data_IF_293004668919
#
_entry.id   IF_293004668919
#
_cell.length_a   1.000
_cell.length_b   1.000
_cell.length_c   1.000
_cell.angle_alpha   90.00
_cell.angle_beta   90.00
_cell.angle_gamma   90.00
#
_symmetry.space_group_name_H-M   'P 1'
#
loop_
_entity.id
_entity.type
_entity.pdbx_description
1 polymer ?
#
# COMPACT_ATOMS: atom_id res chain seq x y z
N UNK A 1 -34.96 -31.50 2.08
CA UNK A 1 -33.21 -31.72 2.45
C UNK A 1 -32.68 -32.07 0.63
N UNK A 2 -31.75 -31.19 0.17
CA UNK A 2 -31.21 -31.38 -0.49
C UNK A 2 -30.25 -32.26 -0.80
N UNK A 3 -30.73 -33.63 -1.82
CA UNK A 3 -29.33 -35.10 -1.29
C UNK A 3 -28.32 -34.69 -2.17
N UNK A 4 -27.54 -35.38 -1.66
CA UNK A 4 -26.05 -35.00 -2.19
C UNK A 4 -25.94 -35.55 -3.68
N UNK A 5 -27.40 -36.84 -3.82
CA UNK A 5 -27.66 -37.29 -5.44
C UNK A 5 -28.13 -36.02 -6.22
N UNK A 6 -28.78 -34.79 -5.87
CA UNK A 6 -29.04 -33.96 -6.87
C UNK A 6 -27.82 -33.08 -7.03
N UNK A 7 -26.76 -32.79 -6.04
CA UNK A 7 -25.15 -32.20 -6.59
C UNK A 7 -24.65 -32.79 -7.41
N UNK A 8 -24.13 -34.35 -7.06
CA UNK A 8 -23.68 -35.43 -8.43
C UNK A 8 -24.51 -34.97 -9.76
N UNK A 9 -25.48 -35.30 -9.49
CA UNK A 9 -26.36 -35.07 -10.83
C UNK A 9 -26.25 -33.71 -11.67
N UNK A 10 -26.79 -33.09 -10.95
CA UNK A 10 -25.42 -31.50 -10.89
C UNK A 10 -24.45 -31.30 -11.89
N UNK A 11 -23.69 -31.85 -11.30
CA UNK A 11 -21.85 -31.71 -11.91
C UNK A 11 -21.85 -33.04 -13.09
N UNK A 12 -22.89 -34.10 -13.26
CA UNK A 12 -22.63 -34.73 -14.26
C UNK A 12 -22.94 -34.25 -15.44
N UNK A 13 -24.46 -33.16 -15.31
CA UNK A 13 -24.79 -32.63 -16.35
C UNK A 13 -23.95 -31.67 -16.84
N UNK A 14 -22.94 -30.54 -16.40
CA UNK A 14 -21.50 -29.72 -16.98
C UNK A 14 -20.93 -31.02 -17.50
N UNK A 15 -20.97 -31.99 -17.34
CA UNK A 15 -20.18 -33.13 -18.31
C UNK A 15 -20.61 -33.07 -19.89
N UNK A 16 -22.13 -33.12 -20.31
CA UNK A 16 -22.94 -33.33 -21.09
C UNK A 16 -22.45 -32.05 -22.34
N UNK A 17 -22.75 -30.83 -21.82
CA UNK A 17 -22.14 -29.76 -22.95
C UNK A 17 -21.11 -29.15 -22.58
N UNK A 18 -20.06 -29.37 -22.25
CA UNK A 18 -18.85 -28.78 -21.75
C UNK A 18 -18.52 -27.52 -22.62
N UNK A 19 -18.79 -27.14 -23.55
CA UNK A 19 -18.58 -25.99 -24.62
C UNK A 19 -19.34 -24.97 -23.85
N UNK A 20 -20.86 -25.07 -23.85
CA UNK A 20 -21.46 -24.52 -23.17
C UNK A 20 -21.32 -23.84 -22.13
N UNK A 21 -21.68 -24.99 -21.03
CA UNK A 21 -21.04 -24.88 -19.44
C UNK A 21 -20.15 -23.75 -19.50
N UNK A 22 -19.00 -24.24 -20.08
CA UNK A 22 -17.92 -23.37 -19.98
C UNK A 22 -17.82 -22.24 -20.33
N UNK A 23 -18.72 -21.77 -21.21
CA UNK A 23 -18.91 -20.54 -22.07
C UNK A 23 -19.48 -19.49 -20.74
N UNK A 24 -20.12 -20.08 -20.61
CA UNK A 24 -21.60 -19.16 -19.87
C UNK A 24 -20.61 -19.44 -17.92
N UNK A 25 -20.05 -20.57 -17.42
CA UNK A 25 -18.88 -20.01 -16.42
C UNK A 25 -17.89 -18.94 -16.46
N UNK A 26 -17.52 -18.86 -18.01
CA UNK A 26 -16.19 -17.79 -18.08
C UNK A 26 -16.88 -16.47 -17.26
N UNK A 27 -18.25 -16.10 -17.39
CA UNK A 27 -18.67 -14.73 -17.21
C UNK A 27 -18.52 -14.42 -15.43
N UNK A 28 -18.92 -15.83 -14.81
CA UNK A 28 -18.61 -15.89 -13.32
C UNK A 28 -16.88 -15.99 -13.11
N UNK A 29 -16.89 -16.81 -13.96
CA UNK A 29 -15.03 -17.39 -13.48
C UNK A 29 -14.53 -15.81 -13.40
N UNK A 30 -14.58 -15.01 -14.26
CA UNK A 30 -13.86 -13.71 -14.78
C UNK A 30 -14.31 -12.56 -13.39
N UNK A 31 -15.50 -13.22 -13.36
CA UNK A 31 -16.77 -11.89 -12.18
C UNK A 31 -15.48 -12.07 -10.87
N UNK A 32 -15.90 -13.19 -10.10
CA UNK A 32 -15.05 -13.72 -9.19
C UNK A 32 -13.80 -13.61 -9.38
N UNK A 33 -12.99 -13.82 -10.57
CA UNK A 33 -11.47 -13.76 -10.27
C UNK A 33 -10.88 -12.39 -10.33
N UNK A 34 -12.02 -11.55 -10.74
CA UNK A 34 -11.70 -9.43 -11.03
C UNK A 34 -11.75 -9.31 -9.68
N UNK A 35 -12.94 -9.72 -8.72
CA UNK A 35 -12.86 -9.57 -7.59
C UNK A 35 -11.81 -9.57 -7.02
N UNK A 36 -11.39 -10.99 -6.65
CA UNK A 36 -10.13 -11.22 -5.42
C UNK A 36 -9.14 -10.17 -6.10
N UNK A 37 -8.84 -10.88 -7.04
CA UNK A 37 -7.61 -10.30 -7.44
C UNK A 37 -7.50 -8.17 -7.18
N UNK A 38 -8.64 -7.64 -7.35
CA UNK A 38 -9.22 -6.65 -6.94
C UNK A 38 -8.97 -6.28 -5.60
N UNK A 39 -9.30 -6.89 -4.89
CA UNK A 39 -9.82 -6.82 -3.00
C UNK A 39 -8.11 -7.29 -2.62
N UNK A 40 -7.24 -8.08 -3.60
CA UNK A 40 -6.05 -8.67 -3.43
C UNK A 40 -5.12 -7.59 -3.28
N UNK A 41 -5.07 -7.17 -4.27
CA UNK A 41 -4.04 -6.04 -4.74
C UNK A 41 -4.22 -4.69 -4.34
N UNK A 42 -5.54 -4.28 -3.97
CA UNK A 42 -5.66 -2.69 -3.02
C UNK A 42 -5.66 -3.10 -1.90
N UNK A 43 -6.14 -4.45 -0.94
CA UNK A 43 -5.30 -4.43 0.28
C UNK A 43 -3.77 -4.53 0.80
N UNK A 44 -3.10 -5.06 -0.51
CA UNK A 44 -1.73 -5.16 -0.55
C UNK A 44 -1.26 -3.66 -0.58
N UNK A 45 -1.60 -2.67 -1.60
CA UNK A 45 -1.29 -1.20 -1.87
C UNK A 45 -1.56 -0.64 -0.38
N UNK A 46 -2.79 -0.77 -0.03
CA UNK A 46 -3.26 -0.22 1.64
C UNK A 46 -2.22 -0.21 2.40
N UNK A 47 -1.67 -1.48 2.53
CA UNK A 47 -1.04 -2.07 4.10
C UNK A 47 0.84 -1.21 3.32
N UNK A 48 1.29 -1.27 1.77
CA UNK A 48 2.57 -0.48 1.40
C UNK A 48 2.25 0.53 2.01
N UNK A 49 1.23 1.87 1.42
CA UNK A 49 1.16 3.07 2.03
C UNK A 49 1.13 3.16 3.13
N UNK A 50 0.45 1.82 4.40
CA UNK A 50 0.28 2.33 5.63
C UNK A 50 1.87 2.45 5.88
N UNK A 51 2.71 1.00 5.87
CA UNK A 51 4.22 1.10 6.09
C UNK A 51 4.82 1.89 5.75
N UNK A 52 4.50 2.60 4.31
CA UNK A 52 5.53 4.41 4.31
C UNK A 52 5.31 5.17 5.42
N UNK A 53 3.73 5.61 5.51
CA UNK A 53 3.39 6.69 6.29
C UNK A 53 3.25 6.13 8.03
N UNK A 54 4.00 5.17 8.14
CA UNK A 54 4.46 4.58 9.49
C UNK A 54 6.09 5.04 9.56
N UNK A 55 6.45 4.79 8.47
CA UNK A 55 8.17 5.42 8.42
C UNK A 55 8.56 6.62 9.00
N UNK A 56 7.24 7.84 8.31
CA UNK A 56 7.32 8.95 8.14
C UNK A 56 6.82 9.75 9.35
N UNK A 57 6.64 8.52 10.33
CA UNK A 57 5.86 9.35 11.57
C UNK A 57 4.45 10.00 11.42
N UNK A 58 3.22 9.43 11.74
CA UNK A 58 1.82 9.34 11.54
C UNK A 58 1.89 11.51 12.03
N UNK A 59 2.13 11.33 13.68
CA UNK A 59 2.42 12.42 14.25
C UNK A 59 3.44 13.66 13.65
N UNK A 60 4.47 13.35 12.54
CA UNK A 60 5.17 14.56 12.29
C UNK A 60 4.59 15.50 11.46
N UNK A 61 5.01 16.93 11.66
CA UNK A 61 4.79 17.65 10.16
C UNK A 61 6.40 17.92 9.36
N UNK A 62 6.39 17.67 8.41
CA UNK A 62 7.47 17.26 7.41
C UNK A 62 7.91 18.82 6.91
N UNK A 63 8.58 19.89 7.61
CA UNK A 63 8.71 20.84 6.73
C UNK A 63 9.84 20.52 5.74
N UNK A 64 9.98 21.14 4.35
CA UNK A 64 10.67 20.01 2.99
C UNK A 64 11.23 21.73 2.15
N UNK A 65 12.56 21.90 1.74
CA UNK A 65 12.84 22.72 1.19
C UNK A 65 12.47 22.80 -0.35
N UNK A 66 11.87 24.08 -1.12
CA UNK A 66 11.78 23.15 -2.38
C UNK A 66 13.02 23.32 -3.36
N UNK A 67 12.57 22.68 -3.89
CA UNK A 67 13.97 22.61 -5.46
C UNK A 67 13.82 23.36 -6.78
N UNK A 68 14.65 24.55 -6.80
CA UNK A 68 14.63 25.33 -7.73
C UNK A 68 15.59 25.04 -8.69
N UNK A 69 15.22 25.22 -10.16
CA UNK A 69 16.45 25.80 -11.27
C UNK A 69 17.70 26.88 -10.07
N UNK A 70 18.66 27.26 -10.61
CA UNK A 70 19.48 27.63 -10.50
C UNK A 70 19.40 29.31 -10.39
N UNK A 71 18.65 29.52 -11.42
CA UNK A 71 18.30 31.09 -12.10
C UNK A 71 16.83 31.12 -11.10
N UNK A 72 16.26 30.38 -10.86
CA UNK A 72 14.73 30.67 -10.05
C UNK A 72 15.84 31.26 -8.30
N UNK A 73 16.61 30.28 -8.50
CA UNK A 73 17.12 30.19 -6.87
C UNK A 73 17.94 31.45 -6.59
N UNK A 74 18.68 32.21 -7.61
CA UNK A 74 19.44 32.98 -7.15
C UNK A 74 18.31 34.50 -6.82
N UNK A 75 17.45 34.28 -7.40
CA UNK A 75 16.29 35.55 -7.50
C UNK A 75 15.59 35.17 -5.90
N UNK A 76 15.01 33.83 -5.38
CA UNK A 76 14.28 33.70 -4.07
C UNK A 76 15.35 33.93 -3.08
N UNK A 77 16.90 33.72 -3.21
CA UNK A 77 17.58 33.86 -2.33
C UNK A 77 18.27 35.73 -1.98
N UNK A 78 17.54 36.87 -2.66
CA UNK A 78 17.42 37.66 -2.23
C UNK A 78 16.24 38.49 -1.62
N UNK A 79 15.23 37.41 -1.49
CA UNK A 79 14.23 37.78 -0.53
C UNK A 79 14.34 36.54 0.90
N UNK A 80 14.18 35.14 0.68
CA UNK A 80 14.22 34.32 1.86
C UNK A 80 15.89 33.45 1.72
N UNK A 81 16.35 33.13 2.85
CA UNK A 81 17.64 32.59 3.07
C UNK A 81 17.36 31.62 3.16
N UNK A 82 15.69 30.37 2.75
CA UNK A 82 15.10 29.15 2.54
C UNK A 82 15.81 28.53 3.87
N UNK A 83 15.02 27.42 4.27
CA UNK A 83 15.01 26.38 5.11
C UNK A 83 16.18 26.62 6.30
N UNK A 84 16.44 26.72 7.51
CA UNK A 84 17.19 27.17 8.15
C UNK A 84 17.30 26.57 9.45
N UNK A 85 18.48 26.32 10.36
CA UNK A 85 18.37 26.27 11.48
C UNK A 85 17.73 26.89 12.50
N UNK A 86 17.92 28.32 12.04
CA UNK A 86 17.26 29.01 12.73
C UNK A 86 16.21 29.22 12.68
N UNK A 87 14.93 28.43 12.07
CA UNK A 87 13.75 28.23 11.77
C UNK A 87 13.65 27.35 12.56
N UNK A 88 14.36 25.96 12.77
CA UNK A 88 13.97 24.59 13.86
C UNK A 88 13.89 25.74 15.25
N UNK A 89 14.69 26.09 15.29
CA UNK A 89 14.61 27.27 16.88
C UNK A 89 13.67 27.87 16.96
N UNK A 90 13.12 28.29 16.14
CA UNK A 90 11.98 29.35 16.37
C UNK A 90 10.43 28.56 16.26
N UNK A 91 10.54 27.75 15.61
CA UNK A 91 9.63 26.64 15.83
C UNK A 91 9.45 25.86 17.35
N UNK A 92 10.59 25.42 17.86
CA UNK A 92 10.57 25.00 19.26
C UNK A 92 10.19 26.00 20.02
N UNK A 93 10.36 26.96 20.00
CA UNK A 93 9.98 28.31 21.05
C UNK A 93 8.84 28.56 21.01
N UNK A 94 8.23 28.50 19.46
CA UNK A 94 6.66 29.14 19.24
C UNK A 94 5.80 27.79 19.75
N UNK A 95 5.76 26.61 19.23
CA UNK A 95 5.19 25.86 19.43
C UNK A 95 4.84 25.28 20.72
N UNK A 96 3.41 24.71 21.48
CA UNK A 96 3.14 24.31 22.68
C UNK A 96 2.52 22.94 22.57
N UNK A 97 2.16 22.45 22.98
CA UNK A 97 2.93 21.92 23.93
C UNK A 97 4.74 21.49 23.17
N UNK A 98 5.63 21.44 24.19
CA UNK A 98 7.26 21.37 23.74
C UNK A 98 7.23 20.76 22.48
N UNK A 99 7.19 20.61 20.80
CA UNK A 99 7.73 19.89 20.43
C UNK A 99 8.89 19.15 20.04
N UNK A 100 9.35 17.34 19.57
CA UNK A 100 10.58 17.05 19.13
C UNK A 100 10.50 17.67 17.72
N UNK A 101 11.74 18.00 17.93
CA UNK A 101 12.54 18.43 16.61
C UNK A 101 13.51 17.94 15.68
N UNK A 102 13.57 17.72 14.60
CA UNK A 102 14.84 17.17 13.99
C UNK A 102 15.01 17.84 12.77
N UNK A 103 16.11 18.46 12.56
CA UNK A 103 17.12 18.84 11.15
C UNK A 103 17.94 18.03 10.40
N UNK A 104 17.39 17.99 9.59
CA UNK A 104 18.33 17.36 8.04
C UNK A 104 18.98 18.44 6.99
N UNK A 105 20.17 17.59 6.86
CA UNK A 105 20.82 17.77 5.31
C UNK A 105 21.60 17.16 4.99
N UNK A 106 21.37 16.62 3.82
CA UNK A 106 22.31 15.52 2.60
C UNK A 106 23.52 16.38 2.48
N UNK A 107 24.89 15.92 3.23
CA UNK A 107 25.98 16.54 1.99
C UNK A 107 26.63 16.05 0.96
N UNK A 108 27.02 16.82 0.33
CA UNK A 108 27.59 16.31 -1.17
C UNK A 108 28.83 16.03 -1.01
N UNK A 109 28.80 14.73 -1.43
CA UNK A 109 29.86 13.52 -0.64
C UNK A 109 30.55 13.32 -2.74
N UNK A 110 31.97 13.52 -2.55
CA UNK A 110 32.71 13.03 -3.70
C UNK A 110 33.54 11.65 -3.25
N UNK A 111 33.66 11.20 -2.15
CA UNK A 111 34.20 10.14 -1.61
C UNK A 111 34.05 9.70 -0.36
N UNK A 112 33.90 8.19 0.10
CA UNK A 112 33.45 8.09 1.72
C UNK A 112 34.47 7.20 1.29
N UNK A 113 35.72 6.58 2.20
CA UNK A 113 36.95 5.50 2.50
C UNK A 113 37.10 5.42 3.94
N UNK A 114 37.12 3.90 4.09
CA UNK A 114 38.10 3.66 5.24
C UNK A 114 39.19 3.15 5.19
N UNK A 115 40.20 2.41 5.61
CA UNK A 115 41.32 2.06 5.72
C UNK A 115 41.13 1.12 4.55
N UNK A 116 40.04 0.33 4.79
CA UNK A 116 39.79 -0.78 4.05
C UNK A 116 39.14 -0.92 2.38
N UNK A 117 38.51 0.44 2.22
CA UNK A 117 37.42 0.01 1.31
C UNK A 117 36.56 1.61 1.03
N UNK A 118 36.27 1.37 -0.45
CA UNK A 118 35.27 2.84 -0.50
C UNK A 118 33.80 2.37 -0.45
N UNK A 119 32.98 3.56 -0.09
CA UNK A 119 31.61 3.70 -0.23
C UNK A 119 31.15 4.79 -1.18
N UNK A 120 29.99 4.76 -1.47
CA UNK A 120 28.89 5.08 -2.23
C UNK A 120 27.63 5.62 -1.10
N UNK A 121 27.97 5.61 0.36
CA UNK A 121 26.72 5.49 1.11
C UNK A 121 26.58 6.75 1.39
N UNK A 122 25.20 8.00 1.26
CA UNK A 122 25.04 9.17 1.47
C UNK A 122 25.56 9.37 2.90
N UNK A 123 25.46 10.63 3.10
CA UNK A 123 26.03 11.13 4.28
C UNK A 123 24.95 12.31 4.93
N UNK A 124 24.49 12.25 6.10
CA UNK A 124 23.08 12.57 6.35
C UNK A 124 23.74 13.77 8.05
N UNK A 125 23.44 14.97 7.68
CA UNK A 125 23.95 15.67 8.73
C UNK A 125 22.34 16.15 9.11
N UNK A 126 22.21 15.45 10.74
CA UNK A 126 21.09 15.25 11.46
C UNK A 126 21.06 16.15 12.87
N UNK A 127 20.15 16.21 13.77
CA UNK A 127 20.01 16.85 14.96
C UNK A 127 20.30 15.69 15.58
N UNK A 128 20.80 15.33 17.18
CA UNK A 128 20.67 14.54 18.13
C UNK A 128 19.20 13.97 17.99
N UNK A 129 18.10 14.73 17.94
CA UNK A 129 16.79 14.07 18.04
C UNK A 129 16.17 13.33 17.14
N UNK A 130 17.13 13.09 16.06
CA UNK A 130 16.59 12.41 14.81
C UNK A 130 16.69 11.18 15.37
N UNK A 131 17.11 9.68 15.77
CA UNK A 131 16.81 8.24 16.00
C UNK A 131 15.95 8.48 16.81
N UNK A 132 15.55 9.41 17.35
CA UNK A 132 13.87 9.30 18.44
C UNK A 132 12.91 9.12 17.48
N UNK A 133 12.97 10.62 16.96
CA UNK A 133 11.79 10.63 15.54
C UNK A 133 11.89 9.72 14.79
N UNK A 134 12.38 9.25 14.54
CA UNK A 134 12.37 7.97 13.53
C UNK A 134 12.50 6.57 14.01
N UNK A 135 12.62 6.24 14.95
CA UNK A 135 12.28 5.56 15.98
C UNK A 135 13.63 4.66 15.07
N UNK A 136 14.76 4.74 15.65
CA UNK A 136 15.72 4.49 14.61
C UNK A 136 16.66 3.51 15.91
N UNK A 137 16.68 2.00 15.68
CA UNK A 137 17.17 1.29 16.46
C UNK A 137 19.11 1.10 16.21
N UNK A 138 19.70 0.84 17.43
CA UNK A 138 20.90 0.73 17.06
C UNK A 138 21.36 -0.71 17.17
N UNK A 139 22.30 -1.39 16.02
CA UNK A 139 22.62 -2.40 16.62
C UNK A 139 23.73 -2.61 17.64
N UNK A 140 24.90 -1.58 17.68
CA UNK A 140 26.26 -1.56 18.46
C UNK A 140 26.52 -0.03 18.50
N UNK A 141 26.72 0.26 19.65
CA UNK A 141 27.30 1.62 20.12
C UNK A 141 26.21 2.55 20.81
N UNK A 142 26.24 4.19 20.15
CA UNK A 142 24.91 4.96 20.44
C UNK A 142 24.86 6.00 19.60
N UNK A 143 24.33 6.35 19.16
CA UNK A 143 23.69 7.54 18.60
C UNK A 143 24.42 8.98 19.00
N UNK A 144 24.61 10.21 19.06
CA UNK A 144 25.49 11.04 19.29
C UNK A 144 24.35 11.61 20.00
N UNK A 145 24.53 12.71 21.13
CA UNK A 145 24.54 13.66 22.10
C UNK A 145 24.37 15.08 21.50
N UNK A 146 22.98 15.60 22.13
CA UNK A 146 23.15 17.10 22.17
C UNK A 146 24.52 17.50 22.43
N UNK A 147 25.64 16.82 23.43
CA UNK A 147 27.08 17.81 23.64
C UNK A 147 27.80 17.79 22.41
N UNK A 148 27.53 16.69 21.84
CA UNK A 148 28.40 16.34 20.63
C UNK A 148 28.34 17.31 19.08
N UNK A 149 26.44 17.33 18.68
CA UNK A 149 26.10 18.59 18.07
C UNK A 149 26.20 20.03 18.52
N UNK A 150 26.17 20.27 20.22
CA UNK A 150 26.94 21.39 20.32
C UNK A 150 28.82 21.80 20.07
N UNK A 151 29.33 20.56 20.09
CA UNK A 151 30.57 20.81 19.92
C UNK A 151 31.27 20.49 18.64
N UNK A 152 30.62 20.56 17.41
CA UNK A 152 30.53 20.20 16.43
C UNK A 152 31.31 19.16 16.12
N UNK A 153 31.14 17.64 16.85
CA UNK A 153 31.99 16.42 16.98
C UNK A 153 32.40 15.93 15.89
N UNK A 154 33.37 14.97 15.41
CA UNK A 154 33.70 14.80 14.46
C UNK A 154 33.40 13.18 14.37
N UNK A 155 32.17 12.79 14.61
CA UNK A 155 31.30 11.68 14.91
C UNK A 155 30.52 11.11 14.07
N UNK A 156 30.26 9.98 13.97
CA UNK A 156 29.31 9.14 12.91
C UNK A 156 28.53 7.96 13.29
N UNK A 157 27.26 7.89 12.58
CA UNK A 157 26.61 6.56 13.11
C UNK A 157 26.60 6.02 11.91
N UNK A 158 27.02 4.63 11.82
CA UNK A 158 26.87 3.90 10.04
C UNK A 158 25.60 3.25 9.92
N UNK A 159 24.73 3.06 8.77
CA UNK A 159 23.85 2.42 8.63
C UNK A 159 24.43 0.66 8.33
N UNK A 160 23.59 -0.08 8.44
CA UNK A 160 24.20 -2.05 8.32
C UNK A 160 25.26 -1.57 7.10
N UNK A 161 24.43 -1.23 5.90
CA UNK A 161 25.09 -1.76 4.44
C UNK A 161 26.32 -0.68 4.47
N UNK A 162 26.22 0.66 5.10
CA UNK A 162 27.34 0.79 4.82
C UNK A 162 28.34 0.76 6.23
N UNK A 163 27.90 0.45 6.64
CA UNK A 163 29.01 -0.72 7.50
C UNK A 163 29.75 -2.01 6.94
N UNK A 164 28.79 -2.31 6.47
CA UNK A 164 29.47 -3.94 5.46
C UNK A 164 30.23 -3.40 4.48
N UNK A 165 30.12 -1.85 3.59
CA UNK A 165 30.82 -1.75 2.62
C UNK A 165 32.15 -1.40 2.86
N UNK A 166 32.42 -0.21 3.82
CA UNK A 166 33.59 0.32 4.52
C UNK A 166 34.36 -0.61 5.34
N UNK A 167 33.77 -1.71 6.12
CA UNK A 167 34.65 -2.66 7.03
C UNK A 167 34.48 -4.19 7.35
N UNK A 168 33.28 -4.55 6.32
CA UNK A 168 32.69 -5.76 6.47
C UNK A 168 31.72 -6.10 7.54
N UNK A 169 32.30 -7.63 7.96
CA UNK A 169 31.47 -8.13 9.11
C UNK A 169 32.37 -7.37 10.55
N UNK A 170 33.54 -7.09 10.32
CA UNK A 170 34.41 -6.79 11.80
C UNK A 170 33.81 -5.91 12.92
N UNK A 171 34.28 -5.36 13.91
CA UNK A 171 33.80 -4.25 15.03
C UNK A 171 34.41 -3.11 14.13
N UNK A 172 33.71 -1.94 14.62
CA UNK A 172 34.12 -0.59 13.78
C UNK A 172 33.23 0.57 15.13
N UNK A 173 33.49 -0.30 16.10
CA UNK A 173 33.49 1.25 17.15
C UNK A 173 34.54 1.78 17.19
N UNK A 174 34.94 2.77 17.14
CA UNK A 174 36.18 4.14 17.46
C UNK A 174 37.49 3.75 16.38
N UNK A 175 37.02 3.54 15.13
CA UNK A 175 37.19 3.71 13.87
C UNK A 175 37.04 4.49 13.33
N UNK A 176 38.77 5.21 12.48
CA UNK A 176 37.60 6.23 11.48
C UNK A 176 37.18 6.00 9.95
N UNK A 177 36.24 6.92 9.62
CA UNK A 177 36.27 7.30 7.90
C UNK A 177 36.72 8.18 7.89
N UNK A 178 36.81 8.69 6.43
CA UNK A 178 36.90 9.87 5.76
C UNK A 178 35.92 10.33 4.58
N UNK A 179 34.76 11.53 5.06
CA UNK A 179 34.31 11.29 4.72
C UNK A 179 34.86 13.42 3.37
N UNK A 180 34.80 12.98 2.18
CA UNK A 180 35.62 14.08 1.68
C UNK A 180 36.69 14.38 2.25
N UNK A 181 36.96 15.39 3.20
CA UNK A 181 38.40 15.60 3.73
C UNK A 181 38.46 15.92 5.33
N UNK A 182 36.98 15.31 5.96
CA UNK A 182 37.11 15.35 7.00
C UNK A 182 36.86 13.53 7.67
N UNK A 183 37.82 13.55 8.71
CA UNK A 183 37.65 12.59 9.60
C UNK A 183 36.77 12.38 10.29
N UNK A 184 35.97 10.85 10.34
CA UNK A 184 34.91 11.22 11.61
C UNK A 184 34.99 10.15 12.08
N UNK A 185 34.67 9.69 13.54
CA UNK A 185 34.80 8.40 14.23
C UNK A 185 33.81 8.13 14.38
N UNK A 186 33.36 6.67 14.22
CA UNK A 186 32.37 5.76 14.32
C UNK A 186 31.83 5.49 15.47
N UNK A 187 30.82 5.56 15.84
CA UNK A 187 30.00 5.89 17.77
C UNK A 187 29.14 4.88 17.61
N UNK A 188 28.49 4.45 16.92
CA UNK A 188 27.43 3.63 17.02
C UNK A 188 27.13 2.93 15.01
N UNK A 189 26.18 1.81 15.45
CA UNK A 189 25.64 1.10 14.10
C UNK A 189 24.35 1.06 13.96
N UNK A 190 24.03 1.23 12.92
CA UNK A 190 22.49 1.35 13.03
C UNK A 190 22.17 -0.38 12.36
N UNK A 191 20.64 -0.75 13.50
CA UNK A 191 19.90 -1.87 13.34
C UNK A 191 19.70 -2.26 11.43
N UNK A 192 19.60 -3.18 11.10
CA UNK A 192 18.76 -3.66 9.59
C UNK A 192 17.68 -3.08 9.69
N UNK A 193 17.08 -1.87 9.16
CA UNK A 193 15.95 -1.39 9.00
C UNK A 193 15.27 -1.72 7.59
N UNK A 194 13.98 -2.73 7.20
CA UNK A 194 13.71 -2.98 6.87
C UNK A 194 12.92 -1.91 5.56
N UNK A 195 13.05 -1.02 5.39
CA UNK A 195 12.67 0.08 4.86
C UNK A 195 13.42 0.35 3.28
N UNK A 196 12.71 -0.13 2.23
CA UNK A 196 13.53 0.04 1.32
C UNK A 196 13.04 1.72 0.86
N UNK A 197 14.15 2.08 -0.21
CA UNK A 197 14.02 3.57 -0.62
C UNK A 197 12.62 3.47 -1.50
N UNK A 198 11.98 4.22 -0.67
CA UNK A 198 10.84 4.77 -2.03
C UNK A 198 10.53 5.79 -1.49
N UNK A 199 9.34 6.77 -2.98
CA UNK A 199 9.09 8.09 -2.75
C UNK A 199 7.62 7.70 -2.85
N UNK A 200 7.01 8.45 -1.91
CA UNK A 200 5.43 8.61 -1.68
C UNK A 200 4.66 10.03 -1.62
N UNK A 201 3.97 10.09 -2.91
CA UNK A 201 3.64 12.27 -2.93
C UNK A 201 4.77 12.83 -2.65
N UNK A 202 5.76 12.52 -3.52
CA UNK A 202 7.11 13.65 -3.51
C UNK A 202 7.79 13.84 -2.04
N UNK A 203 7.60 12.72 -1.26
CA UNK A 203 8.49 12.45 -0.23
C UNK A 203 9.03 11.78 -0.16
N UNK A 204 10.32 11.74 0.14
CA UNK A 204 11.43 10.54 -0.41
C UNK A 204 11.47 9.68 0.87
N UNK A 205 11.06 8.63 0.97
CA UNK A 205 11.18 7.84 2.35
C UNK A 205 12.91 6.84 2.26
N UNK A 206 13.93 7.65 3.13
CA UNK A 206 15.09 6.98 3.01
C UNK A 206 15.27 5.90 3.70
N UNK A 207 16.20 4.90 3.18
CA UNK A 207 16.69 3.80 3.49
C UNK A 207 18.15 4.06 4.33
N UNK A 208 17.83 4.04 5.92
CA UNK A 208 18.97 4.23 6.86
C UNK A 208 20.32 3.33 6.90
N UNK A 209 19.82 2.28 5.84
CA UNK A 209 20.52 1.16 5.77
C UNK A 209 21.67 1.24 4.90
N UNK A 210 22.02 2.31 4.66
CA UNK A 210 23.33 2.79 3.35
C UNK A 210 23.42 4.31 3.72
N UNK A 211 22.91 4.88 4.68
CA UNK A 211 23.42 6.48 4.71
C UNK A 211 24.19 6.22 6.21
N UNK A 212 25.22 7.39 6.67
CA UNK A 212 25.73 7.72 7.40
C UNK A 212 25.70 9.18 7.60
N UNK A 213 25.02 8.67 9.42
CA UNK A 213 24.78 9.87 9.75
C UNK A 213 25.75 10.89 10.54
N UNK A 214 25.78 12.18 10.92
CA UNK A 214 26.55 12.93 11.58
C UNK A 214 25.83 14.11 12.21
N UNK A 215 26.54 14.79 13.07
CA UNK A 215 26.16 15.53 13.85
C UNK A 215 25.95 17.10 12.80
N UNK A 216 24.40 17.59 12.47
CA UNK A 216 23.74 18.83 11.95
C UNK A 216 25.18 19.61 11.86
N UNK A 217 25.10 20.44 12.94
CA UNK A 217 26.10 21.25 13.02
C UNK A 217 27.79 20.84 12.31
N UNK A 218 27.99 19.91 12.88
CA UNK A 218 29.39 19.45 11.81
C UNK A 218 29.17 19.39 10.51
N UNK A 219 27.74 18.92 9.94
CA UNK A 219 27.58 19.03 8.75
C UNK A 219 27.62 20.91 7.78
N UNK A 220 26.93 21.47 8.75
CA UNK A 220 27.22 22.69 8.15
C UNK A 220 28.53 23.46 8.13
N UNK A 221 29.36 23.34 9.33
CA UNK A 221 30.43 23.95 9.27
C UNK A 221 31.43 23.28 8.76
N UNK A 222 31.58 21.78 8.86
CA UNK A 222 32.77 21.63 8.23
C UNK A 222 32.94 20.95 6.23
N UNK A 223 31.70 20.72 5.74
CA UNK A 223 31.45 20.36 5.06
C UNK A 223 30.78 21.59 4.09
N UNK A 224 31.51 22.02 2.92
CA UNK A 224 31.87 23.30 2.10
C UNK A 224 30.08 23.07 1.43
N UNK A 225 29.38 24.40 1.97
CA UNK A 225 27.84 24.88 1.23
C UNK A 225 27.83 25.89 0.02
N UNK A 226 27.04 25.68 -1.23
CA UNK A 226 27.14 26.72 -1.80
C UNK A 226 26.42 28.06 -1.36
N UNK A 227 26.43 29.06 -1.61
CA UNK A 227 25.95 30.06 -0.53
C UNK A 227 24.30 29.89 -1.04
N UNK A 228 24.33 29.75 -2.52
CA UNK A 228 22.63 29.84 -2.54
C UNK A 228 21.76 28.71 -2.31
N UNK A 229 22.37 27.48 -1.97
CA UNK A 229 21.90 26.15 -1.42
C UNK A 229 21.20 26.32 0.16
N UNK A 230 19.86 26.10 -0.19
CA UNK A 230 19.38 25.52 1.77
C UNK A 230 20.50 25.64 2.35
N UNK A 231 20.14 25.69 4.02
CA UNK A 231 21.16 25.63 4.81
C UNK A 231 20.73 24.09 5.46
N UNK A 232 19.32 23.69 5.76
CA UNK A 232 18.64 22.52 5.55
C UNK A 232 17.98 21.98 4.40
N UNK A 233 17.89 20.81 4.24
CA UNK A 233 16.36 19.71 3.22
C UNK A 233 15.48 19.72 4.07
N UNK A 234 15.22 19.73 5.34
CA UNK A 234 13.84 19.33 5.82
C UNK A 234 14.17 19.43 7.20
N UNK A 235 13.03 20.35 7.84
CA UNK A 235 12.72 20.06 9.15
C UNK A 235 12.08 19.45 9.67
N UNK A 236 11.57 18.48 10.94
CA UNK A 236 10.67 17.59 11.01
C UNK A 236 10.24 17.78 12.68
N UNK A 237 9.51 18.26 12.55
CA UNK A 237 7.98 18.64 14.01
C UNK A 237 6.98 17.39 14.57
N UNK A 238 7.56 16.92 15.49
CA UNK A 238 7.24 15.66 15.67
C UNK A 238 6.06 15.96 16.76
N UNK A 239 4.71 16.15 16.70
CA UNK A 239 3.47 16.63 17.39
C UNK A 239 3.10 15.81 18.70
N UNK A 240 3.00 16.43 20.19
CA UNK A 240 2.29 15.77 21.15
C UNK A 240 1.33 15.25 20.78
N UNK A 241 0.92 13.57 21.24
CA UNK A 241 -0.97 13.27 21.01
C UNK A 241 -1.76 13.74 21.22
N UNK A 242 -1.89 14.63 22.45
CA UNK A 242 -2.99 15.85 23.02
C UNK A 242 -2.66 16.95 22.10
N UNK A 243 -2.06 17.35 21.32
CA UNK A 243 -2.29 18.70 20.58
C UNK A 243 -2.86 18.17 18.93
N UNK A 244 -3.53 19.10 18.72
CA UNK A 244 -4.56 19.26 16.95
C UNK A 244 -3.18 19.58 15.86
N UNK A 245 -3.05 18.21 15.19
CA UNK A 245 -1.94 18.39 14.07
C UNK A 245 -2.16 19.79 13.10
N UNK A 246 -3.41 19.67 12.80
CA UNK A 246 -4.31 20.71 11.95
C UNK A 246 -3.94 22.41 12.26
N UNK A 247 -3.79 22.50 13.98
CA UNK A 247 -3.71 23.61 14.33
C UNK A 247 -2.52 24.16 14.59
N UNK A 248 -1.54 22.99 14.72
CA UNK A 248 0.01 22.91 15.09
C UNK A 248 0.27 23.19 13.08
N UNK A 249 -0.28 22.71 12.46
CA UNK A 249 0.07 22.55 11.07
C UNK A 249 -0.23 24.31 10.21
N UNK A 250 -0.98 24.78 11.02
CA UNK A 250 -1.69 25.94 10.83
C UNK A 250 -0.61 27.13 10.68
N UNK A 251 -0.11 26.93 11.87
CA UNK A 251 1.02 27.73 13.47
C UNK A 251 2.32 27.86 12.67
N UNK A 252 2.81 26.54 12.33
CA UNK A 252 3.61 26.41 11.55
C UNK A 252 3.95 26.72 9.92
N UNK A 253 3.05 26.81 9.31
CA UNK A 253 2.85 27.57 8.36
C UNK A 253 2.53 28.97 8.18
N UNK A 254 2.29 29.50 8.93
CA UNK A 254 1.96 31.33 9.26
C UNK A 254 3.71 32.02 9.83
N UNK A 255 4.21 31.34 10.36
CA UNK A 255 5.67 31.25 11.07
C UNK A 255 6.40 31.48 10.19
N UNK A 256 6.59 30.08 9.12
CA UNK A 256 7.30 30.05 8.47
C UNK A 256 7.14 30.81 7.31
N UNK A 257 6.03 31.02 6.73
CA UNK A 257 5.51 32.18 5.73
C UNK A 257 6.12 33.75 6.32
N UNK A 258 5.81 33.75 7.42
CA UNK A 258 6.66 35.27 7.90
C UNK A 258 8.11 35.00 7.72
N UNK A 259 8.72 34.00 8.06
CA UNK A 259 10.17 33.92 8.25
C UNK A 259 10.89 34.44 6.87
N UNK A 260 9.65 33.65 6.09
CA UNK A 260 10.79 33.45 4.27
C UNK A 260 9.73 34.82 3.68
N UNK A 261 9.61 35.62 4.57
CA UNK A 261 8.61 36.70 3.87
C UNK A 261 8.03 36.81 3.00
N UNK A 262 7.24 35.22 3.20
CA UNK A 262 5.82 35.33 2.17
C UNK A 262 6.49 34.54 0.77
N UNK A 263 7.96 34.07 0.85
CA UNK A 263 8.31 33.41 -0.01
C UNK A 263 7.82 32.25 0.08
N UNK A 264 7.54 31.34 -1.31
CA UNK A 264 6.96 29.88 -1.99
C UNK A 264 8.32 28.96 -1.87
N UNK A 265 9.53 29.37 -0.83
CA UNK A 265 10.64 28.42 -1.02
C UNK A 265 10.15 26.81 -0.21
N UNK A 266 9.13 26.35 0.70
CA UNK A 266 9.23 25.31 1.49
C UNK A 266 7.66 24.89 1.47
N UNK A 267 7.58 23.49 1.37
CA UNK A 267 6.52 22.52 1.15
C UNK A 267 6.43 22.47 3.01
N UNK A 268 4.58 22.34 3.33
CA UNK A 268 4.51 21.38 4.37
C UNK A 268 3.78 20.17 3.99
N UNK A 269 4.45 18.53 5.11
CA UNK A 269 3.67 17.80 4.28
C UNK A 269 3.36 17.06 5.79
N UNK A 270 2.04 16.57 5.43
CA UNK A 270 1.43 16.02 7.00
C UNK A 270 1.03 14.74 6.52
N UNK A 271 2.11 13.49 7.40
CA UNK A 271 1.65 11.93 6.57
C UNK A 271 0.33 11.86 7.56
N UNK A 272 -0.54 12.36 7.79
CA UNK A 272 -1.95 12.01 7.89
C UNK A 272 -2.60 12.48 7.41
N UNK A 273 -2.38 13.67 6.88
CA UNK A 273 -3.29 13.68 5.38
C UNK A 273 -3.35 12.93 4.33
N UNK A 274 -1.90 12.93 4.10
CA UNK A 274 -1.81 11.37 2.72
C UNK A 274 -2.15 10.29 3.50
N UNK A 275 -2.54 9.91 4.61
CA UNK A 275 -3.16 8.89 4.86
C UNK A 275 -4.59 8.90 4.69
N UNK A 276 -5.79 9.85 4.56
CA UNK A 276 -6.41 10.24 4.23
C UNK A 276 -7.05 9.98 3.30
N UNK A 277 -6.38 10.79 2.27
CA UNK A 277 -5.64 11.08 0.66
C UNK A 277 -6.11 9.89 0.09
N UNK A 278 -5.16 9.01 1.05
CA UNK A 278 -4.60 7.61 -0.17
C UNK A 278 -6.37 6.32 0.05
N UNK A 279 -6.98 6.72 1.52
CA UNK A 279 -8.07 5.78 1.45
C UNK A 279 -9.40 6.03 1.01
N UNK A 280 -9.39 7.60 0.70
CA UNK A 280 -10.35 8.25 -0.22
C UNK A 280 -10.23 7.54 -1.67
N UNK A 281 -9.00 7.62 -2.28
CA UNK A 281 -8.94 7.07 -3.24
C UNK A 281 -8.97 5.96 -2.99
N UNK A 282 -8.29 4.96 -2.74
CA UNK A 282 -8.59 3.44 -2.73
C UNK A 282 -10.01 3.17 -2.18
N UNK A 283 -10.87 4.26 -1.66
CA UNK A 283 -12.30 3.85 -1.71
C UNK A 283 -13.11 4.03 -2.46
N UNK A 284 -12.71 5.29 -3.70
CA UNK A 284 -13.00 5.51 -4.76
C UNK A 284 -12.72 4.38 -6.05
N UNK A 285 -11.75 3.99 -5.77
CA UNK A 285 -10.78 2.96 -6.65
C UNK A 285 -12.04 1.41 -7.03
N UNK A 286 -12.44 1.00 -5.50
CA UNK A 286 -12.85 -0.37 -4.60
C UNK A 286 -14.66 0.11 -5.28
N UNK A 287 -15.03 1.49 -5.31
CA UNK A 287 -16.36 1.82 -5.77
C UNK A 287 -16.06 1.45 -7.40
N UNK A 288 -15.44 2.10 -8.22
CA UNK A 288 -14.86 1.64 -9.28
C UNK A 288 -14.96 0.25 -10.00
N UNK A 289 -14.13 -0.05 -9.44
CA UNK A 289 -13.80 -1.76 -9.77
C UNK A 289 -14.75 -2.76 -8.97
N UNK A 290 -15.60 -2.71 -8.19
CA UNK A 290 -16.74 -2.88 -7.64
C UNK A 290 -17.71 -2.72 -8.54
N UNK A 291 -17.99 -2.18 -9.16
CA UNK A 291 -19.35 -1.75 -10.39
C UNK A 291 -18.72 -2.42 -11.84
N UNK A 292 -17.73 -2.56 -12.20
CA UNK A 292 -17.23 -3.54 -13.00
C UNK A 292 -17.12 -4.85 -12.92
N UNK A 293 -16.90 -5.35 -12.02
CA UNK A 293 -17.10 -6.63 -11.24
C UNK A 293 -18.34 -6.76 -11.48
N UNK A 294 -19.35 -6.05 -10.72
CA UNK A 294 -20.70 -6.25 -10.67
C UNK A 294 -21.39 -6.31 -12.48
N UNK A 295 -21.05 -5.71 -13.08
CA UNK A 295 -21.36 -5.95 -14.55
C UNK A 295 -21.10 -7.09 -15.01
N UNK A 296 -19.99 -7.44 -14.94
CA UNK A 296 -19.19 -9.14 -15.25
C UNK A 296 -20.18 -9.92 -14.59
N UNK A 297 -20.44 -9.97 -13.32
CA UNK A 297 -20.73 -10.83 -12.49
C UNK A 297 -22.57 -10.89 -13.22
N UNK A 298 -23.23 -9.87 -13.44
CA UNK A 298 -24.64 -9.89 -13.91
C UNK A 298 -24.60 -10.32 -15.68
N UNK A 299 -23.75 -10.43 -16.25
CA UNK A 299 -23.46 -11.22 -17.74
C UNK A 299 -23.06 -12.21 -17.71
N UNK A 300 -22.49 -13.03 -16.27
CA UNK A 300 -22.25 -14.28 -16.13
C UNK A 300 -23.07 -15.01 -15.50
N UNK A 301 -24.12 -13.73 -14.56
CA UNK A 301 -25.36 -14.62 -13.91
C UNK A 301 -26.75 -14.69 -14.92
N UNK A 302 -26.96 -13.84 -16.30
CA UNK A 302 -27.61 -13.73 -17.15
C UNK A 302 -27.02 -15.12 -18.30
N UNK A 303 -25.69 -15.43 -18.35
CA UNK A 303 -25.89 -16.64 -18.40
C UNK A 303 -25.68 -18.04 -17.91
N UNK A 304 -26.00 -17.87 -16.84
CA UNK A 304 -26.46 -19.51 -15.95
C UNK A 304 -27.83 -19.65 -16.21
N UNK A 305 -28.71 -18.03 -16.49
CA UNK A 305 -30.40 -18.29 -16.60
C UNK A 305 -30.24 -19.16 -18.30
N UNK A 306 -29.76 -18.78 -19.08
CA UNK A 306 -29.90 -19.33 -20.41
C UNK A 306 -29.35 -20.25 -20.56
N UNK A 307 -28.44 -21.11 -20.15
CA UNK A 307 -28.38 -22.63 -19.58
C UNK A 307 -29.25 -23.02 -18.34
N UNK A 308 -29.76 -22.58 -18.09
CA UNK A 308 -30.73 -23.24 -17.35
C UNK A 308 -32.35 -23.66 -17.72
N UNK A 309 -32.39 -22.15 -18.53
CA UNK A 309 -33.69 -22.66 -19.85
C UNK A 309 -33.49 -23.25 -20.87
N UNK A 310 -32.55 -23.42 -21.26
CA UNK A 310 -31.85 -24.68 -22.09
C UNK A 310 -32.23 -26.24 -21.70
N UNK A 311 -32.02 -26.19 -20.35
CA UNK A 311 -31.82 -27.21 -20.01
C UNK A 311 -33.00 -27.91 -19.29
N UNK A 312 -34.20 -26.89 -18.78
CA UNK A 312 -35.58 -26.56 -18.78
C UNK A 312 -36.12 -27.29 -20.07
N UNK A 313 -35.45 -26.99 -21.22
CA UNK A 313 -36.38 -27.89 -22.45
C UNK A 313 -35.87 -29.07 -22.72
N UNK A 314 -34.96 -29.15 -22.68
CA UNK A 314 -33.94 -30.49 -23.40
C UNK A 314 -34.32 -31.43 -21.90
N UNK A 315 -34.92 -31.32 -20.89
CA UNK A 315 -35.73 -32.14 -19.70
C UNK A 315 -37.13 -31.97 -20.01
N UNK A 316 -37.88 -31.46 -20.46
CA UNK A 316 -39.23 -31.12 -20.31
C UNK A 316 -39.49 -32.53 -20.40
N UNK A 317 -39.38 -33.71 -20.97
CA UNK A 317 -40.31 -35.16 -20.67
C UNK A 317 -40.14 -35.33 -19.14
N UNK A 318 -38.56 -35.62 -18.81
CA UNK A 318 -38.25 -36.01 -17.89
C UNK A 318 -39.09 -34.97 -16.43
N UNK A 319 -39.30 -33.93 -16.45
CA UNK A 319 -39.75 -32.82 -15.58
C UNK A 319 -41.18 -33.51 -15.39
N UNK A 320 -41.94 -33.59 -16.59
CA UNK A 320 -43.27 -34.39 -16.70
C UNK A 320 -44.09 -35.28 -16.06
N UNK A 321 -42.66 -36.49 -16.36
CA UNK A 321 -42.96 -37.77 -15.93
C UNK A 321 -42.81 -37.67 -14.22
N UNK A 322 -41.61 -36.84 -13.97
CA UNK A 322 -41.45 -36.79 -12.01
C UNK A 322 -42.97 -35.93 -12.03
N UNK A 323 -43.47 -35.38 -12.31
CA UNK A 323 -44.46 -34.42 -12.34
C UNK A 323 -45.56 -35.49 -11.89
N UNK A 324 -46.01 -36.13 -12.97
CA UNK A 324 -47.01 -37.46 -13.43
C UNK A 324 -47.12 -38.64 -12.47
N UNK A 325 -45.98 -38.64 -11.76
CA UNK A 325 -45.53 -39.66 -10.37
C UNK A 325 -45.88 -39.13 -9.50
N UNK A 326 -46.18 -36.89 -9.07
CA UNK A 326 -46.24 -37.05 -7.68
C UNK A 326 -45.41 -36.10 -7.06
N UNK A 327 -44.56 -35.56 -7.86
CA UNK A 327 -43.69 -34.66 -7.54
C UNK A 327 -44.25 -33.55 -7.53
N UNK A 328 -44.58 -32.61 -6.58
CA UNK A 328 -44.57 -30.87 -5.85
C UNK A 328 -43.76 -29.90 -7.01
N UNK A 329 -44.46 -28.69 -7.33
CA UNK A 329 -43.55 -27.80 -8.08
C UNK A 329 -42.51 -27.31 -6.83
N UNK A 330 -42.77 -27.50 -5.59
CA UNK A 330 -41.69 -26.61 -5.08
C UNK A 330 -40.50 -28.35 -4.60
N UNK A 331 -40.36 -29.03 -5.09
CA UNK A 331 -39.25 -30.01 -5.64
C UNK A 331 -38.61 -29.64 -7.03
N UNK A 332 -39.37 -29.39 -7.87
CA UNK A 332 -38.66 -29.20 -8.89
C UNK A 332 -37.81 -27.81 -9.29
N UNK A 333 -38.80 -26.81 -8.46
CA UNK A 333 -38.08 -25.47 -8.30
C UNK A 333 -36.96 -25.62 -7.49
N UNK A 334 -37.23 -26.51 -6.01
CA UNK A 334 -35.75 -26.46 -5.71
C UNK A 334 -34.31 -27.62 -5.97
N UNK A 335 -34.68 -28.35 -7.18
CA UNK A 335 -33.62 -28.97 -7.71
C UNK A 335 -33.06 -28.57 -8.55
N UNK A 336 -33.67 -27.05 -9.74
CA UNK A 336 -33.58 -26.33 -10.68
C UNK A 336 -32.63 -25.22 -10.51
N UNK A 337 -33.11 -24.63 -8.75
CA UNK A 337 -32.09 -23.74 -8.05
C UNK A 337 -31.27 -24.14 -7.50
N UNK A 338 -31.24 -25.53 -6.75
CA UNK A 338 -29.68 -25.78 -6.21
C UNK A 338 -28.47 -26.36 -7.56
N UNK A 339 -29.00 -26.67 -8.75
CA UNK A 339 -28.36 -26.85 -9.78
C UNK A 339 -27.79 -25.21 -10.29
N UNK A 340 -28.08 -24.32 -9.74
CA UNK A 340 -28.11 -23.16 -10.23
C UNK A 340 -27.22 -22.87 -9.66
N UNK A 341 -27.00 -22.81 -8.48
CA UNK A 341 -26.02 -22.26 -6.97
C UNK A 341 -24.67 -23.63 -7.29
N UNK A 342 -25.03 -24.83 -7.84
CA UNK A 342 -24.00 -25.88 -7.83
C UNK A 342 -22.81 -24.92 -9.07
N UNK A 343 -23.39 -24.98 -10.17
CA UNK A 343 -23.16 -23.74 -11.32
C UNK A 343 -21.95 -22.91 -10.88
N UNK A 344 -23.02 -21.94 -10.01
CA UNK A 344 -22.50 -20.61 -9.63
C UNK A 344 -20.74 -21.02 -8.55
N UNK A 345 -21.32 -21.91 -7.61
CA UNK A 345 -20.50 -21.96 -6.87
C UNK A 345 -18.90 -22.88 -7.65
N UNK A 346 -19.25 -23.53 -8.10
CA UNK A 346 -17.84 -24.22 -9.49
C UNK A 346 -17.40 -23.22 -10.24
N UNK A 347 -18.20 -22.46 -10.62
CA UNK A 347 -17.31 -21.04 -11.20
C UNK A 347 -16.71 -20.46 -10.39
N UNK A 348 -17.16 -19.76 -9.23
CA UNK A 348 -16.83 -19.19 -8.02
C UNK A 348 -15.27 -19.86 -7.73
N UNK A 349 -14.95 -21.06 -7.37
CA UNK A 349 -14.11 -21.79 -7.01
C UNK A 349 -12.90 -21.78 -7.96
N UNK A 350 -13.40 -22.27 -9.33
CA UNK A 350 -12.57 -21.99 -10.37
C UNK A 350 -12.06 -20.46 -10.49
N UNK A 351 -12.97 -19.36 -10.44
CA UNK A 351 -12.89 -17.87 -10.19
C UNK A 351 -11.55 -17.34 -9.13
N UNK A 352 -12.07 -17.79 -7.48
CA UNK A 352 -10.80 -17.82 -6.61
C UNK A 352 -9.36 -18.61 -7.11
N UNK A 353 -9.47 -19.30 -7.62
CA UNK A 353 -8.27 -19.97 -8.52
C UNK A 353 -7.80 -19.10 -9.18
N UNK A 354 -8.07 -18.73 -10.19
CA UNK A 354 -7.62 -17.68 -11.77
C UNK A 354 -7.89 -16.03 -10.77
N UNK A 355 -7.96 -15.83 -10.04
CA UNK A 355 -8.35 -14.06 -9.05
C UNK A 355 -6.29 -14.18 -7.77
N UNK A 356 -6.36 -15.51 -7.45
CA UNK A 356 -5.42 -16.36 -7.06
C UNK A 356 -3.76 -16.02 -7.99
N UNK A 357 -3.99 -16.37 -8.76
CA UNK A 357 -3.10 -16.61 -9.89
C UNK A 357 -2.47 -15.35 -10.42
N UNK A 358 -3.60 -14.72 -10.64
CA UNK A 358 -3.43 -12.88 -11.59
C UNK A 358 -2.74 -12.43 -10.44
N UNK A 359 -3.30 -12.73 -8.96
CA UNK A 359 -2.61 -11.91 -8.00
C UNK A 359 -0.97 -11.76 -7.51
N UNK A 360 -0.99 -13.45 -7.78
CA UNK A 360 0.39 -13.67 -7.45
C UNK A 360 1.52 -13.49 -8.94
N UNK A 361 0.72 -13.62 -10.04
CA UNK A 361 1.53 -12.86 -11.44
C UNK A 361 1.89 -11.40 -10.90
N UNK A 362 0.92 -10.43 -10.66
CA UNK A 362 1.00 -9.10 -10.42
C UNK A 362 2.18 -8.59 -9.48
N UNK A 363 1.77 -9.80 -8.29
CA UNK A 363 2.75 -9.72 -7.04
C UNK A 363 5.06 -9.86 -7.71
N UNK A 364 4.86 -11.14 -8.68
CA UNK A 364 6.04 -11.34 -9.35
C UNK A 364 6.64 -10.41 -10.42
N UNK A 365 5.70 -10.04 -11.23
CA UNK A 365 6.08 -8.98 -12.34
C UNK A 365 6.13 -6.93 -12.17
N UNK A 366 5.02 -6.75 -11.20
CA UNK A 366 4.94 -5.25 -10.33
C UNK A 366 6.24 -4.99 -9.28
N UNK A 367 6.45 -5.87 -8.52
CA UNK A 367 6.69 -5.82 -6.87
C UNK A 367 6.11 -5.54 -5.92
N UNK A 368 4.50 -5.29 -6.41
CA UNK A 368 3.76 -4.68 -5.37
C UNK A 368 3.08 -5.87 -4.84
N UNK A 369 3.06 -5.85 -3.26
CA UNK A 369 2.58 -6.73 -2.41
C UNK A 369 1.02 -6.67 -2.37
N UNK A 370 0.78 -8.36 -2.62
CA UNK A 370 -0.37 -8.61 -2.60
C UNK A 370 -1.12 -9.41 -1.37
N UNK A 371 -1.96 -9.22 -0.86
CA UNK A 371 -2.82 -9.64 0.25
C UNK A 371 -4.02 -10.43 0.15
N UNK A 372 -4.48 -11.30 0.20
CA UNK A 372 -5.56 -12.30 0.29
C UNK A 372 -5.98 -12.75 1.33
N UNK A 373 -6.90 -12.19 1.54
CA UNK A 373 -7.53 -12.37 3.11
C UNK A 373 -8.63 -13.41 2.68
N UNK A 374 -9.33 -13.61 3.93
CA UNK A 374 -9.90 -14.84 4.17
C UNK A 374 -11.70 -14.23 3.84
N UNK A 375 -11.50 -13.15 4.24
CA UNK A 375 -12.88 -12.25 3.82
C UNK A 375 -12.96 -11.93 2.05
N UNK A 376 -12.29 -12.00 1.82
CA UNK A 376 -12.24 -11.59 0.52
C UNK A 376 -12.64 -12.77 -0.42
N UNK A 377 -12.20 -13.68 0.01
CA UNK A 377 -12.53 -15.32 -0.63
C UNK A 377 -13.96 -15.65 0.17
N UNK A 378 -14.23 -15.97 1.40
CA UNK A 378 -16.03 -15.12 1.79
C UNK A 378 -16.94 -14.67 1.04
N UNK A 379 -16.06 -13.32 1.02
CA UNK A 379 -17.37 -11.86 -0.10
C UNK A 379 -17.36 -12.69 -1.73
N UNK A 380 -16.14 -13.19 -2.24
CA UNK A 380 -16.48 -14.17 -3.27
C UNK A 380 -17.59 -15.01 -3.47
N UNK A 381 -17.51 -15.92 -2.22
CA UNK A 381 -18.32 -17.46 -2.45
C UNK A 381 -19.50 -16.87 -2.00
N UNK A 382 -20.22 -15.60 -1.32
CA UNK A 382 -21.19 -14.75 -1.15
C UNK A 382 -21.90 -14.53 -2.45
N UNK A 383 -21.32 -14.02 -2.97
CA UNK A 383 -21.21 -13.26 -4.05
C UNK A 383 -21.75 -14.17 -5.06
N UNK A 384 -21.11 -15.00 -5.36
CA UNK A 384 -21.56 -16.08 -6.36
C UNK A 384 -22.65 -16.76 -5.59
N UNK A 385 -22.80 -17.23 -4.61
CA UNK A 385 -24.03 -17.87 -4.13
C UNK A 385 -25.29 -17.01 -4.35
N UNK A 386 -25.15 -16.24 -4.21
CA UNK A 386 -26.65 -14.55 -4.38
C UNK A 386 -26.64 -14.63 -6.32
N UNK A 387 -25.72 -14.24 -6.83
CA UNK A 387 -26.10 -14.73 -8.40
C UNK A 387 -26.20 -15.78 -8.53
N UNK A 388 -25.84 -17.19 -8.49
CA UNK A 388 -26.83 -18.10 -8.86
C UNK A 388 -28.15 -18.43 -8.28
N UNK A 389 -28.68 -18.06 -7.43
CA UNK A 389 -29.60 -17.67 -6.48
C UNK A 389 -30.73 -16.74 -6.83
N UNK A 390 -30.58 -15.76 -7.72
CA UNK A 390 -31.16 -14.81 -8.20
C UNK A 390 -31.70 -15.24 -9.66
N UNK A 391 -30.28 -15.50 -10.55
CA UNK A 391 -30.72 -16.01 -11.59
C UNK A 391 -31.32 -17.34 -11.90
N UNK A 392 -31.29 -18.27 -10.87
CA UNK A 392 -31.39 -19.56 -10.86
C UNK A 392 -32.95 -19.61 -10.57
N UNK A 393 -33.65 -18.60 -10.18
CA UNK A 393 -35.09 -18.61 -9.62
C UNK A 393 -36.01 -18.58 -10.97
N UNK A 394 -36.19 -18.09 -11.75
CA UNK A 394 -36.76 -17.29 -13.14
C UNK A 394 -36.68 -19.20 -13.93
N UNK A 395 -35.71 -19.42 -14.31
CA UNK A 395 -35.83 -21.00 -14.61
C UNK A 395 -36.37 -22.01 -14.32
N UNK A 396 -36.00 -21.83 -12.32
CA UNK A 396 -36.99 -22.52 -11.62
C UNK A 396 -38.42 -22.80 -11.45
N UNK A 397 -38.63 -21.52 -11.49
CA UNK A 397 -40.34 -21.53 -11.81
C UNK A 397 -40.58 -21.83 -13.17
N UNK A 398 -40.00 -21.34 -14.42
CA UNK A 398 -41.11 -22.06 -15.36
C UNK A 398 -40.70 -23.54 -15.46
N UNK A 399 -39.56 -24.21 -15.00
CA UNK A 399 -39.83 -25.96 -15.04
C UNK A 399 -40.92 -26.04 -13.98
N UNK A 400 -40.84 -25.86 -12.86
CA UNK A 400 -42.02 -25.76 -12.24
C UNK A 400 -43.18 -26.01 -12.84
N UNK A 401 -43.81 -24.72 -13.60
CA UNK A 401 -44.91 -24.24 -14.29
C UNK A 401 -45.97 -25.38 -15.31
N UNK A 402 -44.67 -26.27 -16.22
CA UNK A 402 -45.10 -26.93 -17.29
C UNK A 402 -45.61 -28.11 -16.85
N UNK A 403 -46.62 -27.82 -17.72
CA UNK A 403 -48.01 -29.05 -17.87
C UNK A 403 -47.39 -30.65 -18.11
N UNK A 404 -47.74 -31.41 -17.39
CA UNK A 404 -47.70 -32.67 -17.42
C UNK A 404 -47.72 -33.34 -18.18
N UNK A 405 -49.04 -33.17 -19.02
CA UNK A 405 -49.78 -33.44 -20.22
C UNK A 405 -49.09 -33.27 -21.20
N UNK A 406 -48.93 -31.72 -21.54
CA UNK A 406 -48.02 -31.04 -22.52
C UNK A 406 -46.84 -31.80 -22.69
N UNK A 407 -45.88 -31.74 -21.62
CA UNK A 407 -44.42 -32.25 -21.44
C UNK A 407 -44.34 -33.76 -21.92
N UNK A 408 -45.22 -34.65 -22.02
CA UNK A 408 -45.42 -36.17 -22.22
C UNK A 408 -45.40 -36.08 -23.92
N UNK A 409 -46.07 -35.59 -24.03
CA UNK A 409 -46.80 -35.11 -25.74
C UNK A 409 -45.86 -34.54 -26.41
N UNK A 410 -44.88 -33.89 -26.01
CA UNK A 410 -43.84 -33.34 -26.73
C UNK A 410 -42.53 -34.30 -27.29
N UNK A 411 -42.64 -34.87 -28.14
CA UNK A 411 -41.81 -35.44 -29.13
C UNK A 411 -40.59 -34.89 -29.48
#
# INVERSE_FOLDING_TARGET
>A
MISLETIIGALANLGRHKLRSFLTMLGMIFGVGAVIAMLSIGAGAEQESLNIIQNLGIRNIIIKAKEFKTEELQQIRTESLGVSLRDAKALETILKPKPLITASRVVKTYQVISKKARSDSRVVGVSSTYAAIQNLKLLDGSFFLPADEESNAQVCVLGIVAKQKLFGFGDVLDQQIKVNDIWLTVVGVLADSAAEKQEFQGVKVENPNNDIYIPITTALRKFDTEAIENELDRIVVQISPDADIQEQASTINNLMSVMHRYVDDFSIVIPEDLLEQEQRTQGIFNIVMGAIASISLLVGGIGIMNIMLASVLERTNEIGLRRAIGAKKLDIRMQFIAEAVAISLAGGLIGVALGYGISRAVAAFSGWSTIITGGSIGLSFGVSSVIGLIFGIYPAVQASNLDPIECLRYE
#
